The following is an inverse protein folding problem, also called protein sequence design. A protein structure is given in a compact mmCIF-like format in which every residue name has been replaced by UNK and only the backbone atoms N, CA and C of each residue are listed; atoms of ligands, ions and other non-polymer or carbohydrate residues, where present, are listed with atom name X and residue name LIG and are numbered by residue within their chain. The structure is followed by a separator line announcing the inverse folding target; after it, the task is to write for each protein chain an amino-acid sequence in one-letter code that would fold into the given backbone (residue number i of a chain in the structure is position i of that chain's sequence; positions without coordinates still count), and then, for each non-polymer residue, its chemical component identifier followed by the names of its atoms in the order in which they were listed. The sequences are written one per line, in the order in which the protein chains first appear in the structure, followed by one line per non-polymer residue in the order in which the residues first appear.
data_IF_534948065578
#
_entry.id   IF_534948065578
#
_cell.length_a   1.000
_cell.length_b   1.000
_cell.length_c   1.000
_cell.angle_alpha   90.00
_cell.angle_beta   90.00
_cell.angle_gamma   90.00
#
_symmetry.space_group_name_H-M   'P 1'
#
loop_
_entity.id
_entity.type
_entity.pdbx_description
1 polymer ?
#
# COMPACT_ATOMS: atom_id res chain seq x y z
N UNK A 1 -67.65 -2.47 -22.71
CA UNK A 1 -67.30 -3.65 -21.83
C UNK A 1 -66.57 -4.60 -22.08
N UNK A 2 -65.64 -5.01 -20.95
CA UNK A 2 -64.35 -5.97 -21.00
C UNK A 2 -62.94 -5.39 -21.06
N UNK A 3 -62.04 -5.21 -19.93
CA UNK A 3 -60.90 -4.77 -19.72
C UNK A 3 -60.21 -5.82 -19.74
N UNK A 4 -58.94 -5.98 -20.89
CA UNK A 4 -57.96 -6.66 -20.29
C UNK A 4 -56.79 -5.86 -20.24
N UNK A 5 -56.13 -5.03 -19.43
CA UNK A 5 -54.96 -5.53 -18.47
C UNK A 5 -53.69 -6.14 -19.10
N UNK A 6 -52.66 -4.89 -19.32
CA UNK A 6 -51.47 -5.43 -19.31
C UNK A 6 -50.33 -6.83 -19.58
N UNK A 7 -49.39 -6.42 -20.14
CA UNK A 7 -48.08 -6.49 -19.25
C UNK A 7 -46.88 -5.21 -19.84
N UNK A 8 -47.17 -3.95 -19.12
CA UNK A 8 -46.22 -2.85 -19.76
C UNK A 8 -44.77 -3.48 -18.45
N UNK A 9 -44.57 -4.53 -18.31
CA UNK A 9 -43.56 -5.14 -17.43
C UNK A 9 -42.21 -5.44 -18.37
N UNK A 10 -41.91 -5.58 -19.55
CA UNK A 10 -41.35 -6.02 -20.63
C UNK A 10 -40.11 -5.25 -20.86
N UNK A 11 -40.06 -3.88 -20.36
CA UNK A 11 -39.20 -3.02 -20.47
C UNK A 11 -37.94 -2.29 -19.32
N UNK A 12 -37.97 -2.98 -18.25
CA UNK A 12 -37.25 -3.04 -16.71
C UNK A 12 -36.48 -4.11 -16.66
N UNK A 13 -36.22 -5.01 -17.67
CA UNK A 13 -35.61 -6.03 -17.30
C UNK A 13 -34.11 -6.57 -17.56
N UNK A 14 -33.28 -5.25 -18.26
CA UNK A 14 -31.92 -5.77 -18.68
C UNK A 14 -31.01 -4.69 -18.23
N UNK A 15 -31.17 -4.10 -17.60
CA UNK A 15 -30.35 -2.77 -16.92
C UNK A 15 -29.17 -3.75 -16.09
N UNK A 16 -29.85 -4.90 -15.00
CA UNK A 16 -29.61 -5.56 -13.69
C UNK A 16 -28.26 -6.13 -14.16
N UNK A 17 -27.25 -6.76 -15.32
CA UNK A 17 -27.23 -7.90 -15.41
C UNK A 17 -25.12 -7.40 -15.79
N UNK A 18 -24.78 -6.38 -15.95
CA UNK A 18 -23.32 -5.70 -15.71
C UNK A 18 -22.86 -4.95 -14.56
N UNK A 19 -23.45 -5.06 -13.35
CA UNK A 19 -23.00 -4.49 -12.16
C UNK A 19 -21.76 -5.28 -11.43
N UNK A 20 -21.58 -6.68 -11.30
CA UNK A 20 -20.99 -7.58 -10.29
C UNK A 20 -19.60 -8.38 -10.92
N UNK A 21 -19.41 -7.93 -11.82
CA UNK A 21 -18.04 -8.31 -12.38
C UNK A 21 -16.79 -7.63 -12.83
N UNK A 22 -16.80 -6.07 -12.35
CA UNK A 22 -15.68 -5.22 -12.25
C UNK A 22 -14.99 -5.00 -11.21
N UNK A 23 -15.20 -5.76 -10.34
CA UNK A 23 -14.45 -5.83 -9.17
C UNK A 23 -13.23 -6.60 -8.93
N UNK A 24 -12.66 -7.19 -9.62
CA UNK A 24 -11.48 -8.13 -9.34
C UNK A 24 -10.57 -7.44 -10.51
N UNK A 25 -10.88 -7.60 -11.72
CA UNK A 25 -10.00 -7.63 -12.84
C UNK A 25 -9.28 -6.05 -12.78
N UNK A 26 -10.12 -5.57 -11.95
CA UNK A 26 -9.24 -3.75 -11.64
C UNK A 26 -8.83 -3.75 -10.76
N UNK A 27 -8.62 -4.97 -9.58
CA UNK A 27 -7.82 -4.98 -8.56
C UNK A 27 -6.58 -5.81 -8.96
N UNK A 28 -6.85 -6.82 -10.10
CA UNK A 28 -5.82 -7.38 -10.24
C UNK A 28 -4.68 -6.33 -11.23
N UNK A 29 -4.90 -5.59 -12.15
CA UNK A 29 -4.31 -4.48 -13.23
C UNK A 29 -3.66 -3.77 -12.39
N UNK A 30 -4.29 -3.17 -11.07
CA UNK A 30 -3.55 -1.97 -9.71
C UNK A 30 -2.93 -2.78 -9.43
N UNK A 31 -2.54 -4.32 -9.12
CA UNK A 31 -1.41 -4.61 -8.24
C UNK A 31 -0.46 -5.35 -9.25
N UNK A 32 -0.73 -5.48 -10.68
CA UNK A 32 0.61 -6.05 -11.52
C UNK A 32 1.26 -4.50 -12.25
N UNK A 33 0.61 -3.10 -12.41
CA UNK A 33 1.52 -2.16 -12.40
C UNK A 33 1.54 -1.92 -11.30
N UNK A 34 1.38 -1.87 -10.00
CA UNK A 34 2.64 -1.76 -8.71
C UNK A 34 3.55 -2.55 -8.82
N UNK A 35 3.50 -4.08 -9.06
CA UNK A 35 4.70 -4.71 -9.20
C UNK A 35 5.40 -4.87 -10.39
N UNK A 36 5.11 -4.12 -11.22
CA UNK A 36 6.05 -3.75 -12.42
C UNK A 36 6.76 -2.50 -12.14
N UNK A 37 6.51 -1.00 -11.43
CA UNK A 37 7.31 0.13 -10.97
C UNK A 37 8.58 -0.03 -10.71
N UNK A 38 9.41 0.61 -11.20
CA UNK A 38 11.17 0.61 -10.89
C UNK A 38 11.18 1.24 -9.07
N UNK A 39 11.85 0.31 -8.84
CA UNK A 39 12.10 0.71 -7.11
C UNK A 39 12.30 2.42 -7.06
N UNK A 40 13.15 3.12 -7.95
CA UNK A 40 13.44 4.47 -8.04
C UNK A 40 11.88 5.30 -7.92
N UNK A 41 11.66 4.75 -8.98
CA UNK A 41 10.20 5.80 -9.61
C UNK A 41 9.40 5.22 -8.32
N UNK A 42 9.56 4.42 -7.58
CA UNK A 42 8.76 4.68 -6.33
C UNK A 42 8.91 5.25 -5.22
N UNK A 43 10.43 5.55 -5.18
CA UNK A 43 10.68 5.91 -4.53
C UNK A 43 11.08 7.74 -4.56
N UNK A 44 11.20 8.11 -5.48
CA UNK A 44 10.92 9.64 -6.11
C UNK A 44 9.90 10.03 -5.59
N UNK A 45 8.55 9.27 -6.05
CA UNK A 45 7.12 9.38 -5.70
C UNK A 45 7.08 9.64 -4.60
N UNK A 46 7.41 8.84 -3.59
CA UNK A 46 7.12 8.56 -1.81
C UNK A 46 7.98 9.94 -1.47
N UNK A 47 8.85 10.08 -2.12
CA UNK A 47 10.17 11.65 -1.69
C UNK A 47 9.33 12.52 -2.04
N UNK A 48 8.77 12.35 -2.94
CA UNK A 48 7.64 13.95 -3.23
C UNK A 48 6.68 13.92 -2.53
N UNK A 49 5.97 13.11 -1.93
CA UNK A 49 5.09 12.99 -1.51
C UNK A 49 5.10 13.50 0.49
N UNK A 50 6.25 13.12 0.37
CA UNK A 50 6.88 13.14 2.05
C UNK A 50 7.19 15.19 2.10
N UNK A 51 7.51 15.78 0.95
CA UNK A 51 8.46 16.75 0.64
C UNK A 51 7.21 17.45 0.83
N UNK A 52 5.58 17.14 0.12
CA UNK A 52 4.49 17.82 0.14
C UNK A 52 3.99 17.91 1.86
N UNK A 53 4.17 17.16 2.06
CA UNK A 53 3.74 16.94 3.54
C UNK A 53 4.51 17.52 5.03
N UNK A 54 5.94 17.31 4.38
CA UNK A 54 7.02 17.84 5.28
C UNK A 54 8.03 19.18 5.06
N UNK A 55 6.98 19.56 3.80
CA UNK A 55 8.21 21.01 3.52
C UNK A 55 9.88 20.54 3.48
N UNK A 56 10.00 19.74 2.47
CA UNK A 56 11.31 19.09 2.34
C UNK A 56 12.51 19.97 1.76
N UNK A 57 13.31 20.34 2.25
CA UNK A 57 14.48 20.82 1.31
C UNK A 57 14.37 19.77 0.01
N UNK A 58 14.96 20.52 -1.06
CA UNK A 58 15.30 19.68 -2.04
C UNK A 58 16.99 18.87 -1.90
N UNK A 59 17.82 18.63 -1.21
CA UNK A 59 18.82 17.68 -0.39
C UNK A 59 18.18 17.42 0.72
N UNK A 60 17.01 17.14 1.56
CA UNK A 60 16.59 16.53 1.91
C UNK A 60 15.98 14.95 1.10
N UNK A 61 15.17 15.63 0.18
CA UNK A 61 14.09 15.49 -0.40
C UNK A 61 15.03 13.89 -1.56
N UNK A 62 16.23 14.48 -1.89
CA UNK A 62 17.16 13.51 -2.14
C UNK A 62 17.82 12.20 -1.65
N UNK A 63 18.19 13.38 -0.52
CA UNK A 63 18.72 11.90 0.68
C UNK A 63 17.71 10.86 1.14
N UNK A 64 16.53 11.19 1.09
CA UNK A 64 15.34 10.33 1.43
C UNK A 64 14.96 9.63 0.07
N UNK A 65 15.09 9.91 -1.02
CA UNK A 65 14.97 9.05 -2.05
C UNK A 65 15.73 7.90 -2.49
N UNK A 66 17.18 8.20 -1.84
CA UNK A 66 18.14 7.19 -2.02
C UNK A 66 17.73 6.21 -0.80
N UNK A 67 17.37 6.63 0.42
CA UNK A 67 16.95 5.64 1.21
C UNK A 67 15.81 4.92 1.30
N UNK A 68 14.92 5.39 0.58
CA UNK A 68 13.67 4.75 0.18
C UNK A 68 13.49 3.79 -1.05
N UNK A 69 14.59 3.99 -2.08
CA UNK A 69 15.06 3.10 -3.17
C UNK A 69 15.73 1.99 -2.52
N UNK A 70 16.57 2.21 -1.70
CA UNK A 70 17.28 0.50 -0.88
C UNK A 70 15.94 0.01 -0.61
N UNK A 71 15.38 0.67 0.34
CA UNK A 71 14.09 0.06 1.20
C UNK A 71 13.37 -0.78 0.10
N UNK A 72 12.90 -0.15 -0.83
CA UNK A 72 11.76 -0.52 -1.56
C UNK A 72 12.59 -1.84 -2.29
N UNK A 73 13.64 -1.95 -2.93
CA UNK A 73 14.73 -2.49 -3.96
C UNK A 73 14.71 -3.82 -3.01
N UNK A 74 15.34 -3.92 -1.61
CA UNK A 74 15.38 -4.60 -0.83
C UNK A 74 13.74 -5.42 -0.44
N UNK A 75 12.42 -4.87 -0.25
CA UNK A 75 10.87 -5.79 0.06
C UNK A 75 10.83 -6.02 -0.92
N UNK A 76 11.01 -5.39 -2.20
CA UNK A 76 11.17 -5.94 -3.73
C UNK A 76 11.70 -7.63 -4.32
N UNK A 77 12.84 -7.65 -3.62
CA UNK A 77 13.86 -8.96 -3.83
C UNK A 77 13.65 -9.99 -3.03
N UNK A 78 12.39 -9.33 -2.10
CA UNK A 78 12.42 -10.67 -0.49
C UNK A 78 10.77 -10.61 -0.36
N UNK A 79 10.42 -10.42 -1.55
CA UNK A 79 9.28 -10.80 -1.63
C UNK A 79 8.56 -12.29 -1.92
N UNK A 80 7.77 -12.37 -1.14
CA UNK A 80 7.42 -13.68 -0.91
C UNK A 80 5.64 -13.87 -0.74
N UNK A 81 4.99 -15.16 -1.41
CA UNK A 81 3.72 -15.53 -0.93
C UNK A 81 3.52 -15.62 0.09
N UNK A 82 2.08 -15.43 0.71
CA UNK A 82 1.75 -16.10 1.92
C UNK A 82 2.08 -17.92 2.22
N UNK A 83 1.90 -18.62 1.42
CA UNK A 83 2.16 -19.44 0.94
C UNK A 83 3.74 -20.26 0.85
N UNK A 84 4.78 -20.06 0.12
CA UNK A 84 6.22 -19.69 0.35
C UNK A 84 6.59 -19.29 1.54
N UNK A 85 5.96 -18.30 2.64
CA UNK A 85 6.51 -17.77 3.55
C UNK A 85 6.42 -18.68 4.91
N UNK A 86 4.57 -19.36 4.95
CA UNK A 86 3.81 -20.30 5.64
C UNK A 86 5.11 -22.05 5.42
N UNK A 87 5.33 -22.04 4.28
CA UNK A 87 6.29 -23.33 4.09
C UNK A 87 7.44 -23.26 4.58
N UNK A 88 7.99 -22.02 4.83
CA UNK A 88 9.56 -21.80 5.68
C UNK A 88 9.87 -22.24 6.83
N UNK A 89 10.77 -22.81 7.30
CA UNK A 89 11.10 -23.14 8.90
C UNK A 89 11.18 -22.12 9.74
N UNK A 90 10.70 -22.78 10.80
CA UNK A 90 10.95 -21.37 12.14
C UNK A 90 11.97 -20.69 11.96
N UNK A 91 12.85 -20.92 12.27
CA UNK A 91 14.58 -20.67 12.35
C UNK A 91 14.82 -19.28 11.13
N UNK A 92 14.10 -19.88 10.11
CA UNK A 92 14.09 -18.76 8.42
C UNK A 92 12.93 -17.46 8.33
N UNK A 93 11.97 -17.76 9.28
CA UNK A 93 10.85 -17.10 9.48
C UNK A 93 11.55 -15.99 10.28
N UNK A 94 11.94 -16.64 11.29
CA UNK A 94 12.40 -15.76 12.41
C UNK A 94 14.18 -14.87 11.98
N UNK A 95 14.65 -15.35 10.94
CA UNK A 95 15.57 -14.45 10.09
C UNK A 95 15.27 -13.38 9.25
N UNK A 96 14.56 -13.79 8.62
CA UNK A 96 13.68 -12.70 7.90
C UNK A 96 12.54 -11.63 8.55
N UNK A 97 12.21 -12.36 10.00
CA UNK A 97 11.44 -10.97 10.48
C UNK A 97 12.85 -9.69 10.98
N UNK A 98 13.89 -10.77 11.30
CA UNK A 98 14.63 -9.71 12.32
C UNK A 98 15.41 -8.70 11.58
N UNK A 99 15.75 -9.35 10.15
CA UNK A 99 16.34 -8.20 8.67
C UNK A 99 15.01 -7.28 8.45
N UNK A 100 13.72 -8.17 8.13
CA UNK A 100 13.12 -7.18 7.93
C UNK A 100 13.03 -5.60 9.30
N UNK A 101 12.88 -5.90 10.57
CA UNK A 101 13.85 -5.20 11.56
C UNK A 101 14.48 -4.14 11.34
N UNK A 102 15.52 -4.64 11.37
CA UNK A 102 16.62 -3.99 11.39
C UNK A 102 16.99 -3.02 10.15
N UNK A 103 16.14 -3.39 9.22
CA UNK A 103 15.86 -2.54 8.01
C UNK A 103 15.00 -1.63 8.36
N UNK A 104 14.18 -1.36 8.76
CA UNK A 104 13.32 -0.78 9.46
C UNK A 104 13.86 0.61 10.58
N UNK A 105 14.49 0.01 11.21
CA UNK A 105 15.53 0.58 12.20
C UNK A 105 16.47 1.65 11.36
N UNK A 106 17.54 0.76 10.47
CA UNK A 106 17.95 1.27 9.59
C UNK A 106 17.00 3.04 8.78
N UNK A 107 16.38 2.63 8.22
CA UNK A 107 15.05 3.70 7.46
C UNK A 107 14.91 4.46 8.50
N UNK A 108 14.68 4.31 9.52
CA UNK A 108 14.09 5.29 10.43
C UNK A 108 15.20 5.98 11.13
N UNK A 109 16.19 5.50 11.10
CA UNK A 109 17.23 6.08 11.73
C UNK A 109 18.07 7.19 10.87
N UNK A 110 18.13 6.43 9.22
CA UNK A 110 18.46 7.60 8.53
C UNK A 110 17.75 9.40 8.45
N UNK A 111 15.93 8.59 7.94
CA UNK A 111 15.18 10.02 8.33
C UNK A 111 15.47 10.86 9.56
N UNK A 112 15.82 10.42 10.59
CA UNK A 112 15.78 11.16 11.62
C UNK A 112 17.42 12.03 11.78
N UNK A 113 17.79 11.47 10.74
CA UNK A 113 19.85 11.93 10.61
C UNK A 113 19.34 13.04 9.49
N UNK A 114 17.87 13.09 8.58
CA UNK A 114 17.86 14.09 7.00
C UNK A 114 17.19 14.89 7.64
N UNK A 115 15.93 14.76 8.56
CA UNK A 115 14.94 15.61 8.50
C UNK A 115 15.56 16.76 9.97
N UNK A 116 14.74 17.95 10.18
CA UNK A 116 14.84 18.03 11.35
C UNK A 116 14.03 17.78 12.43
N UNK A 117 13.85 18.36 13.55
CA UNK A 117 13.02 17.88 14.33
C UNK A 117 11.50 17.69 14.64
N UNK A 118 10.86 18.53 14.01
CA UNK A 118 9.81 19.32 13.63
C UNK A 118 9.30 18.02 12.52
N UNK A 119 9.91 18.20 11.65
CA UNK A 119 9.98 17.35 10.44
C UNK A 119 9.56 16.02 10.83
N UNK A 120 10.62 15.23 11.29
CA UNK A 120 10.56 14.03 12.12
C UNK A 120 9.58 13.80 13.32
N UNK A 121 9.31 14.55 13.95
CA UNK A 121 7.47 14.51 14.76
C UNK A 121 6.59 14.50 14.04
N UNK A 122 6.63 15.44 12.83
CA UNK A 122 5.07 15.26 12.40
C UNK A 122 5.52 14.01 11.71
N UNK A 123 6.27 13.11 10.57
CA UNK A 123 6.38 11.92 9.89
C UNK A 123 5.76 10.78 10.85
N UNK A 124 6.66 11.24 12.17
CA UNK A 124 6.02 9.78 13.10
C UNK A 124 4.83 10.20 13.76
N UNK A 125 4.27 10.75 13.29
CA UNK A 125 2.74 11.46 13.45
C UNK A 125 1.73 10.72 12.41
N UNK A 126 2.12 10.77 11.18
CA UNK A 126 1.82 10.36 10.41
C UNK A 126 2.03 9.04 9.94
N UNK A 127 3.27 8.54 10.44
CA UNK A 127 3.40 6.91 10.42
C UNK A 127 2.22 6.34 11.08
N UNK A 128 2.05 6.80 12.93
CA UNK A 128 0.88 6.17 13.29
C UNK A 128 -0.02 6.43 13.20
N UNK A 129 -0.58 7.11 12.31
CA UNK A 129 -1.49 7.59 11.75
C UNK A 129 -1.98 6.20 10.51
N UNK A 130 -1.14 6.05 9.80
CA UNK A 130 -1.20 5.42 8.65
C UNK A 130 -1.61 3.67 9.30
N UNK A 131 -0.13 3.56 10.73
CA UNK A 131 -0.57 2.18 11.49
C UNK A 131 -2.07 2.05 11.74
N UNK A 132 -2.75 3.09 12.22
CA UNK A 132 -3.66 2.90 13.21
C UNK A 132 -5.07 2.41 12.06
N UNK A 133 -4.90 3.23 11.07
CA UNK A 133 -6.05 3.30 9.83
C UNK A 133 -5.88 1.75 9.46
N UNK A 134 -4.45 1.47 8.76
CA UNK A 134 -4.47 -0.54 8.77
C UNK A 134 -4.96 -0.94 9.65
N UNK A 135 -4.74 -0.97 10.90
CA UNK A 135 -5.06 -1.51 11.96
C UNK A 135 -6.76 -1.58 11.87
N UNK A 136 -7.56 -0.34 11.80
CA UNK A 136 -9.00 -0.62 11.84
C UNK A 136 -9.56 -1.04 10.59
N UNK A 137 -8.85 -1.03 9.34
CA UNK A 137 -9.55 -1.76 8.15
C UNK A 137 -8.84 -3.22 8.23
N UNK A 138 -8.03 -3.74 8.96
CA UNK A 138 -8.12 -5.24 9.13
C UNK A 138 -9.02 -5.89 10.10
N UNK A 139 -9.47 -4.71 11.04
CA UNK A 139 -10.96 -5.33 12.06
C UNK A 139 -11.60 -5.16 11.05
N UNK A 140 -11.92 -4.44 10.58
CA UNK A 140 -13.32 -4.65 9.78
C UNK A 140 -13.50 -5.74 8.44
N UNK A 141 -12.46 -6.01 7.74
CA UNK A 141 -12.07 -7.14 6.72
C UNK A 141 -12.02 -8.66 7.84
N UNK A 142 -12.23 -8.58 8.95
CA UNK A 142 -12.19 -9.62 9.90
C UNK A 142 -13.73 -9.70 10.50
N UNK A 143 -14.50 -8.64 10.28
CA UNK A 143 -15.74 -8.61 10.69
C UNK A 143 -17.10 -9.21 9.93
N UNK A 144 -16.78 -8.97 8.58
CA UNK A 144 -17.48 -9.16 7.36
C UNK A 144 -16.97 -10.16 6.64
#
# INVERSE_FOLDING_TARGET
MKNILLPLVFMFAIISVQAQKRGTDRQNDRRDIAANIAPEQLASMQAQKMTLALDLTDKQQKEIEAVLATSIAERKANKMTKEEFKALPTDQKMAMKQKSMDQKIATKRAFKKIMNEEQYSQFEKMAARQKNYRGKRMQRAKRG
#
